data_IF_961049684968
#
_entry.id   IF_961049684968
#
_cell.length_a   1.000
_cell.length_b   1.000
_cell.length_c   1.000
_cell.angle_alpha   90.00
_cell.angle_beta   90.00
_cell.angle_gamma   90.00
#
_symmetry.space_group_name_H-M   'P 1'
#
loop_
_entity.id
_entity.type
_entity.pdbx_description
1 polymer ?
#
# COMPACT_ATOMS: atom_id res chain seq x y z
N UNK A 1 1.19 4.09 16.91
CA UNK A 1 2.62 4.14 16.66
C UNK A 1 3.07 3.14 16.79
N UNK A 2 4.60 2.68 15.95
CA UNK A 2 5.16 1.18 15.84
C UNK A 2 5.66 0.72 17.41
N UNK A 3 5.61 1.69 18.41
CA UNK A 3 5.86 1.68 19.57
C UNK A 3 4.55 1.04 20.30
N UNK A 4 3.04 1.12 20.24
CA UNK A 4 1.87 1.06 20.04
C UNK A 4 1.92 -0.33 19.87
N UNK A 5 1.97 -1.02 18.56
CA UNK A 5 2.12 -2.02 17.60
C UNK A 5 2.91 -2.88 18.22
N UNK A 6 4.28 -2.41 18.64
CA UNK A 6 5.06 -3.65 19.51
C UNK A 6 5.09 -3.86 20.84
N UNK A 7 4.02 -3.23 21.40
CA UNK A 7 3.35 -3.31 22.67
C UNK A 7 2.36 -3.93 22.48
N UNK A 8 1.11 -4.02 21.78
CA UNK A 8 0.15 -4.98 21.52
C UNK A 8 0.47 -6.42 21.34
N UNK A 9 1.70 -6.42 19.87
CA UNK A 9 1.83 -7.51 20.07
C UNK A 9 2.67 -8.49 20.98
N UNK A 10 3.60 -7.77 22.25
CA UNK A 10 4.18 -8.09 23.07
C UNK A 10 2.96 -9.04 24.20
N UNK A 11 1.93 -8.10 24.10
CA UNK A 11 0.54 -8.34 25.10
C UNK A 11 -0.06 -9.76 24.63
N UNK A 12 0.22 -9.57 23.40
CA UNK A 12 -0.95 -10.63 22.53
C UNK A 12 -0.02 -12.04 22.14
N UNK A 13 1.40 -11.44 22.22
CA UNK A 13 2.25 -12.97 22.49
C UNK A 13 1.83 -13.70 24.02
N UNK A 14 1.64 -12.88 25.16
CA UNK A 14 1.57 -13.51 26.61
C UNK A 14 0.36 -14.38 26.59
N UNK A 15 -0.65 -14.35 25.57
CA UNK A 15 -1.99 -15.24 25.72
C UNK A 15 -1.28 -16.65 25.36
N UNK A 16 -0.61 -16.88 24.66
CA UNK A 16 0.35 -18.06 24.66
C UNK A 16 1.74 -18.54 24.68
N UNK A 17 2.29 -18.09 26.24
CA UNK A 17 2.94 -18.49 26.62
C UNK A 17 3.66 -20.05 26.88
N UNK A 18 2.38 -20.61 27.14
CA UNK A 18 2.31 -22.43 27.37
C UNK A 18 2.95 -22.91 26.08
N UNK A 19 2.55 -22.54 24.94
CA UNK A 19 3.86 -22.94 23.45
C UNK A 19 4.97 -23.11 23.77
N UNK A 20 5.07 -24.87 23.28
CA UNK A 20 6.54 -24.71 23.80
C UNK A 20 7.57 -23.94 22.52
N UNK A 21 7.34 -23.42 20.97
CA UNK A 21 8.45 -23.40 20.44
C UNK A 21 7.88 -21.82 20.00
N UNK A 22 9.25 -20.94 19.92
CA UNK A 22 8.36 -19.77 19.27
C UNK A 22 8.24 -19.39 18.55
N UNK A 23 8.17 -20.66 17.12
CA UNK A 23 7.41 -20.72 16.13
C UNK A 23 6.23 -20.96 15.84
N UNK A 24 5.55 -21.64 16.60
CA UNK A 24 3.96 -22.04 17.41
C UNK A 24 3.30 -20.47 17.98
N UNK A 25 4.20 -19.82 18.69
CA UNK A 25 3.63 -18.70 19.40
C UNK A 25 3.61 -17.93 18.14
N UNK A 26 4.53 -17.90 17.31
CA UNK A 26 4.36 -16.66 16.18
C UNK A 26 3.25 -16.65 14.92
N UNK A 27 2.73 -18.18 15.45
CA UNK A 27 1.86 -18.78 14.63
C UNK A 27 0.32 -18.33 15.23
N UNK A 28 0.50 -18.21 16.14
CA UNK A 28 -1.28 -18.36 16.95
C UNK A 28 -1.09 -16.45 17.12
N UNK A 29 -0.28 -15.94 17.31
CA UNK A 29 -0.43 -14.43 17.49
C UNK A 29 -1.11 -13.94 15.81
N UNK A 30 0.00 -14.28 14.72
CA UNK A 30 -0.50 -14.30 13.04
C UNK A 30 -1.78 -14.76 13.18
N UNK A 31 -2.75 -15.58 13.62
CA UNK A 31 -4.15 -16.33 13.93
C UNK A 31 -4.83 -15.71 14.59
N UNK A 32 -4.21 -14.87 15.64
CA UNK A 32 -5.48 -14.00 16.95
C UNK A 32 -6.32 -12.99 16.09
N UNK A 33 -7.75 -13.33 16.47
CA UNK A 33 -8.71 -12.54 15.92
C UNK A 33 -8.93 -10.78 15.92
N UNK A 34 -8.50 -10.91 17.08
CA UNK A 34 -8.23 -9.10 17.69
C UNK A 34 -6.84 -8.71 16.98
N UNK A 35 -5.85 -9.22 17.17
CA UNK A 35 -4.41 -8.41 16.59
C UNK A 35 -4.54 -8.28 15.43
N UNK A 36 -5.58 -8.97 14.29
CA UNK A 36 -5.77 -8.62 13.09
C UNK A 36 -7.02 -8.07 13.01
N UNK A 37 -7.66 -7.72 13.73
CA UNK A 37 -9.05 -6.73 13.32
C UNK A 37 -8.95 -5.78 12.61
N UNK A 38 -8.02 -4.56 12.73
CA UNK A 38 -7.91 -3.66 12.18
C UNK A 38 -6.40 -3.24 12.14
N UNK A 39 -5.54 -3.51 10.67
CA UNK A 39 -4.41 -2.65 10.71
C UNK A 39 -4.76 -1.38 9.78
N UNK A 40 -4.49 -0.44 10.62
CA UNK A 40 -4.61 1.21 9.93
C UNK A 40 -3.07 1.72 9.75
N UNK A 41 -2.54 2.03 8.31
CA UNK A 41 -1.39 2.66 7.66
C UNK A 41 -1.65 4.53 7.44
N UNK A 42 -1.05 5.16 8.00
CA UNK A 42 -1.20 6.30 7.68
C UNK A 42 0.22 6.50 6.79
N UNK A 43 -0.60 6.99 5.32
CA UNK A 43 0.47 7.44 4.19
C UNK A 43 0.42 8.40 3.93
N UNK A 44 1.32 9.10 3.09
CA UNK A 44 1.15 10.22 2.56
C UNK A 44 0.71 10.08 1.26
N UNK A 45 1.73 9.03 0.34
CA UNK A 45 1.44 8.39 -0.63
C UNK A 45 1.21 7.13 -1.32
N UNK A 46 0.72 6.58 -1.88
CA UNK A 46 -0.02 5.14 -1.71
C UNK A 46 0.06 4.74 -3.15
N UNK A 47 0.92 3.10 -3.40
CA UNK A 47 0.83 2.31 -4.78
C UNK A 47 -0.35 2.59 -5.48
N UNK A 48 -0.23 2.83 -6.60
CA UNK A 48 -1.42 2.44 -7.74
C UNK A 48 -2.57 1.49 -7.63
N UNK A 49 -1.88 0.37 -7.38
CA UNK A 49 -3.01 -1.25 -6.82
C UNK A 49 -3.90 -1.08 -5.46
N UNK A 50 -3.11 0.00 -4.39
CA UNK A 50 -4.02 0.01 -3.31
C UNK A 50 -4.69 1.76 -3.48
N UNK A 51 -4.87 2.24 -4.73
CA UNK A 51 -5.66 3.26 -4.57
C UNK A 51 -6.98 2.92 -5.75
N UNK A 52 -6.69 1.93 -6.38
CA UNK A 52 -7.77 1.03 -7.06
C UNK A 52 -9.39 1.09 -6.09
N UNK A 53 -10.47 1.35 -6.84
CA UNK A 53 -11.76 1.74 -6.23
C UNK A 53 -11.68 3.24 -5.59
N UNK A 54 -10.68 3.23 -5.18
CA UNK A 54 -10.83 5.00 -4.49
C UNK A 54 -11.06 6.32 -5.72
N UNK A 55 -11.46 7.15 -5.41
CA UNK A 55 -11.17 8.74 -5.94
C UNK A 55 -11.11 9.87 -5.45
N UNK A 56 -9.92 10.78 -5.91
CA UNK A 56 -9.97 11.89 -5.44
C UNK A 56 -9.88 12.95 -6.06
N UNK A 57 -10.08 14.53 -6.09
CA UNK A 57 -10.38 15.41 -6.63
C UNK A 57 -9.24 15.88 -7.74
N UNK A 58 -8.09 15.45 -6.51
CA UNK A 58 -7.26 16.03 -7.24
C UNK A 58 -5.59 14.87 -7.06
N UNK A 59 -4.63 14.27 -8.00
CA UNK A 59 -4.29 13.35 -7.66
C UNK A 59 -2.78 13.46 -8.51
N UNK A 60 -1.78 13.14 -8.22
CA UNK A 60 -0.36 13.18 -8.22
C UNK A 60 0.02 11.73 -8.53
N UNK A 61 0.62 11.42 -10.00
CA UNK A 61 1.48 10.58 -10.27
C UNK A 61 2.66 10.76 -10.97
N UNK A 62 3.46 10.08 -10.12
CA UNK A 62 4.88 9.72 -10.33
C UNK A 62 5.35 8.67 -11.59
N UNK A 63 6.13 9.34 -12.55
CA UNK A 63 6.50 8.27 -13.64
C UNK A 63 7.48 7.39 -12.52
N UNK A 64 6.97 5.65 -12.76
CA UNK A 64 7.69 4.89 -12.75
C UNK A 64 8.83 4.78 -13.16
N UNK A 65 10.20 3.74 -12.47
CA UNK A 65 11.21 3.54 -13.26
C UNK A 65 10.50 2.15 -14.61
N UNK A 66 10.88 2.59 -15.65
CA UNK A 66 10.47 1.57 -16.85
C UNK A 66 11.84 0.72 -17.37
N UNK A 67 12.20 -0.18 -17.02
CA UNK A 67 13.76 -0.83 -17.65
C UNK A 67 12.96 -1.72 -18.78
N UNK A 68 12.36 -2.00 -19.26
CA UNK A 68 11.59 -2.53 -20.20
C UNK A 68 11.48 -1.55 -21.28
N UNK A 69 10.83 -0.57 -20.92
CA UNK A 69 9.96 1.02 -21.92
C UNK A 69 8.47 0.65 -21.30
N UNK A 70 8.13 1.67 -22.15
CA UNK A 70 6.74 1.13 -22.32
C UNK A 70 6.31 -0.12 -22.68
N UNK A 71 5.40 -0.49 -22.10
CA UNK A 71 4.44 -2.13 -22.26
C UNK A 71 2.82 -1.94 -21.98
N UNK A 72 2.71 -2.88 -22.36
CA UNK A 72 0.78 -2.96 -22.53
C UNK A 72 0.39 -2.77 -20.41
N UNK A 73 1.45 -3.47 -19.67
CA UNK A 73 1.08 -3.52 -18.49
C UNK A 73 1.17 -1.85 -17.67
N UNK A 74 2.32 -1.53 -18.09
CA UNK A 74 2.49 -0.17 -18.11
C UNK A 74 1.35 0.93 -18.15
N UNK A 75 1.26 0.68 -19.45
CA UNK A 75 -0.61 1.59 -19.78
C UNK A 75 -1.26 0.80 -18.58
N UNK A 76 -2.17 -0.25 -18.65
CA UNK A 76 -3.38 -0.27 -17.79
C UNK A 76 -2.97 -0.16 -16.33
N UNK A 77 -1.52 0.22 -15.73
CA UNK A 77 -1.42 0.40 -14.87
C UNK A 77 -1.46 2.22 -14.86
N UNK A 78 -0.66 3.08 -16.18
CA UNK A 78 -1.00 4.03 -15.89
C UNK A 78 -2.56 4.75 -16.08
N UNK A 79 -3.40 3.81 -17.04
CA UNK A 79 -5.10 4.44 -17.06
C UNK A 79 -5.23 4.17 -15.48
N UNK A 80 -5.08 2.94 -14.81
CA UNK A 80 -5.83 2.79 -13.86
C UNK A 80 -5.09 4.44 -12.63
N UNK A 81 -4.10 4.48 -12.79
CA UNK A 81 -4.17 5.60 -11.93
C UNK A 81 -4.44 7.04 -12.53
N UNK A 82 -4.32 7.13 -13.84
CA UNK A 82 -5.56 8.48 -14.49
C UNK A 82 -6.95 8.69 -13.53
N UNK A 83 -7.55 7.08 -13.95
CA UNK A 83 -8.99 7.43 -13.36
C UNK A 83 -8.99 7.41 -11.98
N UNK A 84 -8.31 7.26 -11.36
CA UNK A 84 -8.08 7.92 -10.19
C UNK A 84 -8.61 9.18 -9.56
N UNK A 85 -8.19 10.38 -10.39
CA UNK A 85 -8.39 11.68 -10.24
C UNK A 85 -9.49 11.87 -10.79
N UNK A 86 -10.94 13.02 -10.46
CA UNK A 86 -11.71 13.56 -10.47
C UNK A 86 -11.92 14.69 -11.47
N UNK A 87 -11.13 16.09 -11.13
CA UNK A 87 -10.99 17.19 -11.42
C UNK A 87 -9.41 17.74 -11.97
N UNK A 88 -8.39 16.99 -11.11
CA UNK A 88 -7.07 17.32 -11.08
C UNK A 88 -6.13 16.50 -11.37
N UNK A 89 -5.50 16.47 -12.45
CA UNK A 89 -4.69 14.96 -12.66
C UNK A 89 -3.15 15.95 -12.59
N UNK A 90 -1.85 15.81 -12.16
CA UNK A 90 -0.70 16.28 -12.49
C UNK A 90 0.32 14.92 -12.99
N UNK A 91 0.93 14.70 -13.23
CA UNK A 91 2.11 14.04 -13.91
C UNK A 91 3.27 14.62 -13.87
N UNK A 92 4.16 13.84 -12.59
CA UNK A 92 5.61 14.33 -12.14
C UNK A 92 6.58 13.67 -12.76
N UNK A 93 7.61 13.92 -13.51
CA UNK A 93 8.85 12.89 -13.92
C UNK A 93 8.51 12.39 -15.32
N UNK A 94 6.89 12.87 -16.10
CA UNK A 94 6.76 12.81 -17.22
C UNK A 94 7.88 13.48 -18.24
N UNK A 95 7.95 13.37 -19.30
CA UNK A 95 8.95 14.04 -20.69
C UNK A 95 7.60 14.91 -20.92
N UNK A 96 7.95 16.18 -22.03
CA UNK A 96 7.44 16.69 -22.57
C UNK A 96 6.53 16.57 -23.52
N UNK A 97 7.15 15.63 -24.31
CA UNK A 97 6.69 14.77 -24.78
C UNK A 97 5.72 13.96 -24.79
N UNK A 98 5.14 13.79 -23.46
CA UNK A 98 3.56 12.75 -23.27
C UNK A 98 2.70 14.16 -23.04
N UNK A 99 2.79 15.09 -23.60
CA UNK A 99 1.80 16.36 -23.51
C UNK A 99 1.70 17.39 -25.15
N UNK A 100 2.23 16.63 -26.17
CA UNK A 100 2.59 16.87 -27.04
C UNK A 100 1.41 16.37 -28.27
N UNK A 101 0.93 17.31 -29.37
CA UNK A 101 -0.55 16.35 -30.36
C UNK A 101 0.51 15.19 -31.10
#
# INVERSE_FOLDING_TARGET
TYEQSNLLYQEVLLDYQDERTQYRKLQKVKANPYFNALQVKFSYAITCHKSQGGQWNTVFIEQPYLPEGINRDYIRWLYTAMTRAKDKLYLIGFKDEYFED
#
